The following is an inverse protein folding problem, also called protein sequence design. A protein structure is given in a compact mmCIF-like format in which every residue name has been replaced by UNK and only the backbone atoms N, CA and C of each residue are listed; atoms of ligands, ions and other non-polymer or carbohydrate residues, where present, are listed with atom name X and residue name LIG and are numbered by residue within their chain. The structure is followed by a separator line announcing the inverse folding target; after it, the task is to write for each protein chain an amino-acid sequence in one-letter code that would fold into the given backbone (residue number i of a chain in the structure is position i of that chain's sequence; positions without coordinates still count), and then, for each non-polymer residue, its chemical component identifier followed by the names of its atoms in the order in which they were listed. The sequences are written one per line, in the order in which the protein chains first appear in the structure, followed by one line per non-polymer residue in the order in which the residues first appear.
data_IF_512006703264
#
_entry.id   IF_512006703264
#
_cell.length_a   1.000
_cell.length_b   1.000
_cell.length_c   1.000
_cell.angle_alpha   90.00
_cell.angle_beta   90.00
_cell.angle_gamma   90.00
#
_symmetry.space_group_name_H-M   'P 1'
#
loop_
_entity.id
_entity.type
_entity.pdbx_description
1 polymer ?
#
# COMPACT_ATOMS: atom_id res chain seq x y z
N UNK A 1 6.46 -6.25 3.95
CA UNK A 1 6.41 -5.32 2.51
C UNK A 1 8.13 -4.79 2.40
N UNK A 2 8.81 -6.01 1.64
CA UNK A 2 9.76 -5.42 1.28
C UNK A 2 9.97 -4.65 0.31
N UNK A 3 11.16 -4.28 -0.16
CA UNK A 3 11.46 -3.37 -1.63
C UNK A 3 11.55 -3.97 -2.94
N UNK A 4 11.99 -5.21 -2.46
CA UNK A 4 11.56 -6.16 -3.42
C UNK A 4 10.32 -6.40 -3.82
N UNK A 5 9.64 -6.73 -3.52
CA UNK A 5 7.64 -6.84 -3.18
C UNK A 5 7.70 -5.42 -4.67
N UNK A 6 7.81 -4.25 -3.81
CA UNK A 6 7.77 -3.71 -4.31
C UNK A 6 7.91 -3.06 -5.64
N UNK A 7 8.86 -3.58 -5.97
CA UNK A 7 9.75 -3.30 -7.04
C UNK A 7 8.96 -4.21 -8.18
N UNK A 8 8.60 -5.18 -7.84
CA UNK A 8 7.95 -6.57 -8.73
C UNK A 8 6.36 -5.45 -9.13
N UNK A 9 5.95 -4.81 -8.12
CA UNK A 9 4.29 -4.38 -7.95
C UNK A 9 4.39 -3.15 -9.12
N UNK A 10 5.93 -2.35 -9.52
CA UNK A 10 5.83 -0.94 -10.05
C UNK A 10 6.43 -1.51 -11.85
N UNK A 11 7.01 -2.76 -11.43
CA UNK A 11 7.42 -3.55 -12.97
C UNK A 11 6.16 -4.11 -13.29
N UNK A 12 5.16 -4.14 -13.28
CA UNK A 12 4.13 -5.67 -13.51
C UNK A 12 4.29 -6.81 -13.30
N UNK A 13 5.42 -7.43 -12.75
CA UNK A 13 5.97 -8.62 -13.23
C UNK A 13 4.90 -9.60 -12.46
N UNK A 14 3.35 -9.03 -11.58
CA UNK A 14 2.18 -10.05 -11.68
C UNK A 14 1.47 -10.11 -12.58
N UNK A 15 1.35 -9.34 -13.91
CA UNK A 15 0.46 -8.83 -14.97
C UNK A 15 0.75 -9.15 -16.01
N UNK A 16 0.50 -9.81 -17.14
CA UNK A 16 0.63 -10.63 -18.11
C UNK A 16 -0.40 -9.40 -18.96
N UNK A 17 0.53 -8.74 -19.99
CA UNK A 17 0.84 -7.38 -20.78
C UNK A 17 -0.91 -8.17 -22.24
N UNK A 18 -0.43 -9.46 -22.30
CA UNK A 18 -1.33 -10.08 -23.25
C UNK A 18 -2.93 -10.29 -22.65
N UNK A 19 -3.15 -10.67 -21.64
CA UNK A 19 -4.50 -10.55 -20.59
C UNK A 19 -5.28 -9.22 -20.82
N UNK A 20 -4.17 -8.07 -20.28
CA UNK A 20 -4.55 -6.99 -19.99
C UNK A 20 -5.29 -6.69 -21.18
N UNK A 21 -4.94 -6.78 -22.80
CA UNK A 21 -5.24 -6.69 -24.31
C UNK A 21 -6.75 -7.41 -24.47
N UNK A 22 -7.00 -8.40 -23.78
CA UNK A 22 -8.47 -9.02 -23.67
C UNK A 22 -9.02 -8.48 -23.19
N UNK A 23 -8.92 -7.74 -22.16
CA UNK A 23 -10.37 -7.06 -21.16
C UNK A 23 -11.03 -5.99 -22.27
N UNK A 24 -12.20 -6.06 -22.37
CA UNK A 24 -12.87 -5.25 -22.73
C UNK A 24 -13.95 -4.32 -22.05
N UNK A 25 -14.08 -4.44 -20.97
CA UNK A 25 -14.60 -4.30 -19.94
C UNK A 25 -13.64 -2.38 -19.30
N UNK A 26 -14.45 -1.37 -19.38
CA UNK A 26 -14.22 0.00 -19.11
C UNK A 26 -13.37 0.19 -17.59
N UNK A 27 -14.39 0.08 -16.51
CA UNK A 27 -13.67 0.21 -15.33
C UNK A 27 -12.51 -1.34 -14.93
N UNK A 28 -12.80 -2.33 -15.54
CA UNK A 28 -11.00 -2.96 -15.29
C UNK A 28 -9.93 -2.55 -15.95
N UNK A 29 -10.42 -2.14 -17.09
CA UNK A 29 -8.71 -1.57 -17.52
C UNK A 29 -8.44 -0.48 -16.64
N UNK A 30 -9.45 0.50 -15.95
CA UNK A 30 -9.19 1.60 -15.20
C UNK A 30 -8.40 1.04 -14.07
N UNK A 31 -8.98 0.20 -13.59
CA UNK A 31 -8.18 -0.04 -12.24
C UNK A 31 -7.30 -0.95 -12.47
N UNK A 32 -6.49 -1.43 -13.69
CA UNK A 32 -5.56 -1.69 -13.86
C UNK A 32 -4.11 -0.43 -14.50
N UNK A 33 -4.80 0.63 -14.59
CA UNK A 33 -4.09 1.71 -15.03
C UNK A 33 -3.92 2.44 -13.62
N UNK A 34 -4.67 2.20 -12.83
CA UNK A 34 -4.81 2.99 -11.67
C UNK A 34 -4.08 2.05 -10.33
N UNK A 35 -3.78 1.26 -10.56
CA UNK A 35 -3.51 0.24 -9.42
C UNK A 35 -2.12 -0.81 -9.67
N UNK A 36 -1.25 -0.78 -9.05
CA UNK A 36 -0.15 -1.97 -8.91
C UNK A 36 -0.61 -3.12 -8.07
N UNK A 37 0.04 -4.19 -8.42
CA UNK A 37 -0.49 -5.63 -7.71
C UNK A 37 1.48 -5.87 -7.24
N UNK A 38 1.04 -6.27 -5.64
CA UNK A 38 2.24 -7.03 -4.91
C UNK A 38 1.70 -7.82 -4.67
N UNK A 39 2.28 -9.23 -4.15
CA UNK A 39 2.15 -10.03 -3.04
C UNK A 39 3.03 -10.18 -2.16
N UNK A 40 2.04 -10.52 -0.74
CA UNK A 40 2.86 -10.93 0.00
C UNK A 40 2.69 -11.94 1.14
N UNK A 41 3.69 -12.56 1.99
CA UNK A 41 3.35 -13.71 2.78
C UNK A 41 1.91 -13.58 3.72
N UNK A 42 1.46 -14.66 4.11
CA UNK A 42 0.19 -14.33 4.34
C UNK A 42 0.95 -14.64 6.40
N UNK A 43 0.22 -14.69 7.42
CA UNK A 43 0.28 -15.20 8.26
C UNK A 43 0.48 -16.86 8.32
N UNK A 44 1.07 -17.38 8.99
CA UNK A 44 1.18 -19.04 9.37
C UNK A 44 0.94 -19.71 7.95
N UNK A 45 0.57 -19.15 6.71
CA UNK A 45 0.26 -20.05 5.77
C UNK A 45 1.14 -19.50 4.10
N UNK A 46 2.42 -20.05 3.79
CA UNK A 46 3.36 -19.82 2.85
C UNK A 46 2.31 -19.27 1.45
N UNK A 47 0.49 -19.01 1.77
CA UNK A 47 -0.49 -18.31 0.84
C UNK A 47 -0.13 -16.57 0.73
N UNK A 48 0.56 -16.80 -0.79
CA UNK A 48 0.25 -15.16 -0.97
C UNK A 48 -0.97 -14.35 -1.16
N UNK A 49 -0.89 -13.17 -0.52
CA UNK A 49 -1.96 -12.70 -0.66
C UNK A 49 -1.77 -11.17 -1.55
N UNK A 50 -2.28 -10.83 -2.08
CA UNK A 50 -2.56 -9.49 -3.17
C UNK A 50 -2.62 -8.36 -2.30
N UNK A 51 -2.07 -7.45 -2.56
CA UNK A 51 -1.92 -6.01 -1.94
C UNK A 51 -1.71 -5.10 -3.09
N UNK A 52 -2.65 -4.20 -3.16
CA UNK A 52 -2.98 -3.14 -4.59
C UNK A 52 -2.87 -1.98 -3.74
N UNK A 53 -1.90 -0.70 -4.84
CA UNK A 53 -0.89 0.08 -4.69
C UNK A 53 -2.17 1.23 -5.56
N UNK A 54 -2.58 2.01 -4.67
CA UNK A 54 -2.89 3.32 -5.48
C UNK A 54 -1.91 3.99 -6.37
N UNK A 55 -1.75 4.58 -7.49
CA UNK A 55 -1.31 4.98 -8.07
C UNK A 55 -0.99 6.71 -7.80
N UNK A 56 -1.40 7.27 -6.83
CA UNK A 56 -0.78 8.39 -5.77
C UNK A 56 0.12 7.93 -5.01
N UNK A 57 -0.06 6.82 -4.35
CA UNK A 57 0.94 6.52 -3.35
C UNK A 57 2.45 6.33 -4.24
N UNK A 58 2.60 5.89 -5.34
CA UNK A 58 3.70 5.15 -6.13
C UNK A 58 4.66 6.68 -5.66
N UNK A 59 4.20 7.76 -6.39
CA UNK A 59 5.51 9.05 -6.21
C UNK A 59 5.92 9.14 -4.54
N UNK A 60 5.28 8.98 -3.36
CA UNK A 60 5.57 9.33 -2.43
C UNK A 60 6.88 8.22 -1.56
N UNK A 61 6.18 7.07 -2.26
CA UNK A 61 7.06 5.54 -1.96
C UNK A 61 8.18 5.84 -2.83
N UNK A 62 8.43 6.14 -3.96
CA UNK A 62 9.99 6.02 -4.67
C UNK A 62 10.30 7.28 -4.04
N UNK A 63 9.99 8.26 -3.69
CA UNK A 63 10.87 9.24 -2.57
C UNK A 63 11.36 8.91 -1.53
N UNK A 64 10.53 8.00 -0.77
CA UNK A 64 11.43 7.53 0.30
C UNK A 64 12.28 6.41 0.35
N UNK A 65 12.52 5.92 -0.89
CA UNK A 65 13.25 4.96 -1.59
C UNK A 65 14.52 5.68 -1.99
N UNK A 66 14.49 6.84 -2.61
CA UNK A 66 15.95 7.49 -3.14
C UNK A 66 16.34 8.04 -1.75
N UNK A 67 15.39 8.65 -1.05
CA UNK A 67 16.14 9.22 0.25
C UNK A 67 16.86 8.45 1.74
N UNK A 68 16.67 6.97 1.52
CA UNK A 68 17.15 6.45 2.12
C UNK A 68 18.79 6.50 2.65
N UNK A 69 19.12 6.41 2.33
CA UNK A 69 21.14 7.32 2.28
C UNK A 69 20.63 8.66 3.02
N UNK A 70 19.94 9.50 2.87
CA UNK A 70 19.77 10.79 3.66
C UNK A 70 19.36 10.32 5.18
N UNK A 71 18.59 9.71 5.21
CA UNK A 71 17.72 9.35 6.48
C UNK A 71 18.71 7.72 7.32
N UNK A 72 19.65 7.97 7.22
CA UNK A 72 20.95 6.76 7.95
C UNK A 72 19.64 5.29 8.21
N UNK A 73 19.16 5.42 6.86
CA UNK A 73 18.98 3.99 6.64
C UNK A 73 19.76 2.88 6.36
N UNK A 74 20.24 1.70 6.79
CA UNK A 74 20.77 0.43 6.99
C UNK A 74 20.98 0.01 5.42
N UNK A 75 21.69 -0.50 4.81
CA UNK A 75 21.83 -0.55 3.41
C UNK A 75 21.11 -2.17 3.24
N UNK A 76 21.69 -3.24 4.36
CA UNK A 76 21.32 -4.53 4.62
C UNK A 76 19.38 -4.09 5.02
N UNK A 77 18.97 -2.98 4.98
CA UNK A 77 17.57 -2.82 5.49
C UNK A 77 16.50 -3.03 4.42
N UNK A 78 15.73 -4.47 4.31
CA UNK A 78 15.08 -5.05 2.90
C UNK A 78 13.41 -4.63 2.75
N UNK A 79 12.72 -3.69 4.33
CA UNK A 79 11.96 -3.14 4.39
C UNK A 79 11.83 -1.93 3.32
N UNK A 80 10.21 -1.67 3.04
CA UNK A 80 9.75 -0.69 2.41
C UNK A 80 9.49 0.51 3.26
N UNK A 81 9.05 0.48 4.69
CA UNK A 81 9.12 1.19 5.23
C UNK A 81 10.08 0.75 6.52
N UNK A 82 11.60 1.18 6.36
CA UNK A 82 12.60 1.21 7.25
C UNK A 82 12.53 1.80 8.55
N UNK A 83 12.80 1.50 9.97
CA UNK A 83 13.55 1.89 10.64
C UNK A 83 14.89 3.17 10.53
N UNK A 84 14.84 4.07 11.02
CA UNK A 84 16.26 5.04 10.76
C UNK A 84 17.37 4.50 11.86
N UNK A 85 18.91 5.14 11.74
CA UNK A 85 19.90 4.76 12.85
C UNK A 85 19.90 3.40 12.74
N UNK A 86 20.71 2.71 11.38
CA UNK A 86 21.26 1.78 10.88
C UNK A 86 20.29 0.50 11.76
N UNK A 87 18.91 0.38 11.84
CA UNK A 87 18.50 -0.31 12.14
C UNK A 87 18.03 -1.42 10.92
N UNK A 88 18.01 -2.75 11.16
CA UNK A 88 17.46 -3.58 10.04
C UNK A 88 16.10 -3.55 9.99
N UNK A 89 15.01 -3.66 11.20
CA UNK A 89 13.81 -3.36 11.21
C UNK A 89 12.83 -2.76 10.34
N UNK A 90 11.17 -2.93 10.56
CA UNK A 90 10.75 -2.02 9.81
C UNK A 90 10.00 -0.82 10.25
N UNK A 91 9.75 -0.04 10.32
CA UNK A 91 9.12 1.54 11.15
C UNK A 91 7.37 0.74 11.80
N UNK A 92 7.32 0.98 12.73
CA UNK A 92 5.82 1.03 13.52
C UNK A 92 5.05 1.44 12.79
N UNK A 93 4.05 1.25 12.00
CA UNK A 93 2.79 1.61 11.24
C UNK A 93 1.87 2.27 11.98
N UNK A 94 1.89 2.01 13.30
CA UNK A 94 1.13 1.88 14.54
C UNK A 94 1.50 3.37 14.71
N UNK A 95 3.09 3.25 15.43
CA UNK A 95 3.42 4.57 15.97
C UNK A 95 3.28 6.07 14.96
N UNK A 96 3.84 5.21 13.71
CA UNK A 96 4.11 6.71 12.61
C UNK A 96 2.45 7.10 12.00
N UNK A 97 1.73 6.16 12.04
CA UNK A 97 0.01 7.20 11.76
C UNK A 97 -0.25 7.90 12.84
N UNK A 98 -0.13 7.24 14.23
CA UNK A 98 -0.10 8.13 15.78
C UNK A 98 0.58 9.55 15.70
N UNK A 99 1.96 9.45 15.09
CA UNK A 99 2.69 10.61 15.14
C UNK A 99 1.95 11.71 14.10
N UNK A 100 1.58 11.25 13.36
CA UNK A 100 1.25 12.02 12.26
C UNK A 100 -0.23 12.52 12.57
N UNK A 101 -1.00 11.82 12.69
CA UNK A 101 -2.65 12.19 13.22
C UNK A 101 -2.74 13.36 14.47
N UNK A 102 -1.58 13.48 15.39
CA UNK A 102 -1.75 14.16 16.27
C UNK A 102 -0.51 14.99 16.31
N UNK A 103 -0.04 15.26 15.06
CA UNK A 103 0.80 16.57 14.65
C UNK A 103 -0.63 17.28 13.68
N UNK A 104 -1.35 16.80 13.55
CA UNK A 104 -2.52 17.56 12.28
C UNK A 104 -3.31 18.47 13.37
N UNK A 105 -3.08 20.15 12.83
CA UNK A 105 -3.72 20.90 13.78
C UNK A 105 -5.08 20.88 13.03
N UNK A 106 -6.13 21.31 13.89
CA UNK A 106 -7.63 21.10 13.77
C UNK A 106 -8.46 20.02 13.43
N UNK A 107 -7.88 18.42 14.01
CA UNK A 107 -8.75 17.67 14.23
C UNK A 107 -9.67 17.37 15.58
N UNK A 108 -10.67 17.06 15.28
CA UNK A 108 -11.17 17.05 16.41
C UNK A 108 -11.45 15.37 17.05
N UNK A 109 -10.92 14.37 16.48
CA UNK A 109 -11.03 13.02 17.38
C UNK A 109 -9.75 12.19 16.42
N UNK A 110 -9.14 12.71 16.81
CA UNK A 110 -7.70 11.90 16.57
C UNK A 110 -7.38 10.44 16.78
N UNK A 111 -8.59 10.31 17.60
CA UNK A 111 -8.44 8.75 18.43
C UNK A 111 -9.10 7.44 17.72
N UNK A 112 -10.03 8.34 16.49
CA UNK A 112 -10.65 7.54 15.52
C UNK A 112 -9.71 7.29 14.63
N UNK A 113 -8.58 7.84 14.25
CA UNK A 113 -7.52 7.31 13.04
C UNK A 113 -7.08 6.46 13.49
N UNK A 114 -7.36 5.31 13.22
CA UNK A 114 -6.75 4.10 13.94
C UNK A 114 -6.29 3.01 12.40
N UNK A 115 -5.22 2.55 12.37
CA UNK A 115 -5.07 1.39 11.20
C UNK A 115 -6.89 0.05 11.42
N UNK A 116 -6.96 0.06 11.77
CA UNK A 116 -8.39 -1.06 12.21
C UNK A 116 -9.22 -0.40 11.65
N UNK A 117 -9.64 1.08 12.33
CA UNK A 117 -10.75 2.15 11.61
C UNK A 117 -10.71 2.27 10.17
N UNK A 118 -9.82 2.00 9.25
CA UNK A 118 -9.46 2.73 8.32
C UNK A 118 -9.65 1.69 7.24
N UNK A 119 -8.98 0.47 7.76
CA UNK A 119 -9.05 -0.96 6.93
C UNK A 119 -10.99 -0.85 6.75
N UNK A 120 -11.70 -1.38 8.12
CA UNK A 120 -12.52 -1.36 8.57
C UNK A 120 -13.81 0.00 7.19
N UNK A 121 -13.05 0.99 7.41
CA UNK A 121 -13.99 1.71 6.23
C UNK A 121 -13.54 1.23 5.00
N UNK A 122 -11.94 1.76 4.18
CA UNK A 122 -11.67 0.44 3.41
C UNK A 122 -12.24 -0.30 2.77
N UNK A 123 -12.68 -1.27 3.50
CA UNK A 123 -13.68 -2.45 3.41
C UNK A 123 -15.41 -2.36 3.17
N UNK A 124 -15.84 -1.27 3.54
CA UNK A 124 -17.44 -0.69 3.46
C UNK A 124 -17.37 -0.10 2.34
N UNK A 125 -16.33 0.31 1.79
CA UNK A 125 -16.43 0.89 0.63
C UNK A 125 -16.29 0.07 -0.58
N UNK A 126 -15.41 -0.88 -0.11
CA UNK A 126 -15.47 -1.53 -1.16
C UNK A 126 -16.30 -2.76 -1.54
N UNK A 127 -16.77 -3.13 -0.38
CA UNK A 127 -18.53 -3.63 -0.18
C UNK A 127 -19.54 -3.11 -1.09
N UNK A 128 -19.63 -1.87 -0.71
CA UNK A 128 -20.59 -0.83 -1.06
C UNK A 128 -20.37 -0.67 -2.88
N UNK A 129 -19.25 -0.48 -3.46
CA UNK A 129 -19.32 -0.64 -4.98
C UNK A 129 -19.84 -2.11 -5.37
N UNK A 130 -19.89 -3.31 -4.95
CA UNK A 130 -20.27 -4.80 -5.58
C UNK A 130 -21.80 -4.67 -5.40
N UNK A 131 -22.45 -3.69 -4.60
CA UNK A 131 -23.83 -3.59 -4.70
C UNK A 131 -24.15 -2.76 -6.13
N UNK A 132 -25.41 -3.13 -7.51
CA UNK A 132 -26.01 -2.79 -7.93
C UNK A 132 -26.57 -1.59 -7.73
N UNK A 133 -26.18 -0.57 -8.27
CA UNK A 133 -26.71 0.75 -8.76
C UNK A 133 -27.95 0.88 -8.10
N UNK A 134 -28.91 0.05 -8.17
CA UNK A 134 -30.36 0.17 -7.66
C UNK A 134 -30.13 -0.27 -5.93
N UNK A 135 -28.92 -0.41 -5.47
CA UNK A 135 -29.06 -0.66 -4.20
C UNK A 135 -27.89 -0.09 -3.10
N UNK A 136 -27.24 0.81 -3.96
CA UNK A 136 -26.18 1.76 -4.08
C UNK A 136 -26.60 2.95 -2.84
#
# INVERSE_FOLDING_TARGET
MTVHEWREAITGTWIDPNLIERINDLMDKYLIDNLKLAYQAGKGSRKLVPVLFPKDTLGPISKFLEERSNCNVAEENIFLFPNTGLSIDHASGHHCLKTVVYSCPNLQQPHLLIADKFRHRVSTLFAQLDLPAENR
#
